data_IF_618905227285
#
_entry.id   IF_618905227285
#
_cell.length_a   1.000
_cell.length_b   1.000
_cell.length_c   1.000
_cell.angle_alpha   90.00
_cell.angle_beta   90.00
_cell.angle_gamma   90.00
#
_symmetry.space_group_name_H-M   'P 1'
#
loop_
_entity.id
_entity.type
_entity.pdbx_description
1 polymer ?
#
# COMPACT_ATOMS: atom_id res chain seq x y z
N UNK A 1 20.77 22.74 5.94
CA UNK A 1 21.00 21.45 5.30
C UNK A 1 19.64 20.23 5.12
N UNK A 2 18.77 20.10 5.44
CA UNK A 2 17.84 19.15 5.27
C UNK A 2 16.76 19.54 4.03
N UNK A 3 16.76 20.90 3.96
CA UNK A 3 16.50 21.42 3.00
C UNK A 3 16.97 21.11 1.66
N UNK A 4 18.01 21.56 1.28
CA UNK A 4 19.23 21.05 0.41
C UNK A 4 19.02 19.61 0.02
N UNK A 5 19.52 18.61 1.34
CA UNK A 5 18.84 17.21 0.86
C UNK A 5 17.73 17.00 0.83
N UNK A 6 16.60 17.60 0.80
CA UNK A 6 15.51 17.24 0.08
C UNK A 6 15.30 17.75 -1.09
N UNK A 7 15.85 18.76 -1.88
CA UNK A 7 15.97 19.07 -3.02
C UNK A 7 17.06 18.23 -3.88
N UNK A 8 17.91 17.89 -3.38
CA UNK A 8 18.45 17.03 -4.28
C UNK A 8 17.88 15.41 -4.38
N UNK A 9 17.10 15.39 -3.40
CA UNK A 9 15.99 14.11 -3.80
C UNK A 9 15.44 14.17 -4.57
N UNK A 10 14.80 15.54 -4.70
CA UNK A 10 13.41 16.39 -6.02
C UNK A 10 14.06 16.23 -7.21
N UNK A 11 15.45 16.32 -6.90
CA UNK A 11 16.12 16.30 -8.58
C UNK A 11 16.04 14.51 -8.64
N UNK A 12 16.77 14.18 -7.69
CA UNK A 12 16.81 12.50 -8.03
C UNK A 12 15.26 11.90 -8.88
N UNK A 13 14.08 12.56 -7.87
CA UNK A 13 13.39 11.52 -8.07
C UNK A 13 12.74 12.11 -9.49
N UNK A 14 12.38 13.46 -9.92
CA UNK A 14 12.17 14.49 -11.37
C UNK A 14 13.18 13.30 -12.01
N UNK A 15 14.55 12.80 -11.89
CA UNK A 15 15.40 12.67 -13.19
C UNK A 15 15.29 10.88 -13.50
N UNK A 16 14.87 10.13 -12.41
CA UNK A 16 13.96 8.69 -12.88
C UNK A 16 13.17 8.62 -13.51
N UNK A 17 12.15 9.03 -12.42
CA UNK A 17 10.81 9.00 -13.15
C UNK A 17 10.34 9.08 -13.86
N UNK A 18 10.58 10.30 -15.24
CA UNK A 18 10.09 10.45 -16.38
C UNK A 18 10.33 8.78 -17.36
N UNK A 19 12.00 8.21 -17.25
CA UNK A 19 12.12 7.45 -17.90
C UNK A 19 11.86 5.96 -17.47
N UNK A 20 11.39 5.70 -16.63
CA UNK A 20 10.88 4.51 -15.68
C UNK A 20 9.11 4.37 -16.19
N UNK A 21 8.96 5.68 -16.53
CA UNK A 21 7.44 5.72 -16.50
C UNK A 21 7.31 5.33 -18.37
N UNK A 22 8.13 5.71 -18.98
CA UNK A 22 8.39 5.23 -20.58
C UNK A 22 8.41 4.23 -20.62
N UNK A 23 9.83 3.36 -19.90
CA UNK A 23 10.00 2.17 -19.90
C UNK A 23 8.78 1.36 -19.60
N UNK A 24 8.27 1.38 -18.58
CA UNK A 24 6.86 0.71 -18.45
C UNK A 24 5.61 0.89 -19.16
N UNK A 25 5.50 2.25 -19.83
CA UNK A 25 4.30 2.86 -20.81
C UNK A 25 4.48 1.40 -22.02
N UNK A 26 6.09 1.39 -22.71
CA UNK A 26 6.07 0.66 -23.53
C UNK A 26 5.91 -0.74 -23.47
N UNK A 27 6.54 -1.52 -22.10
CA UNK A 27 6.09 -2.86 -21.69
C UNK A 27 4.56 -3.06 -21.67
N UNK A 28 3.94 -2.04 -21.39
CA UNK A 28 2.39 -2.61 -21.20
C UNK A 28 2.13 -2.56 -22.61
N UNK A 29 2.08 -1.80 -23.33
CA UNK A 29 1.90 -1.85 -24.53
C UNK A 29 2.49 -2.49 -25.90
N UNK A 30 3.49 -3.33 -25.45
CA UNK A 30 3.95 -4.82 -26.11
C UNK A 30 3.94 -6.23 -25.53
N UNK A 31 3.64 -6.91 -26.06
CA UNK A 31 3.91 -8.68 -25.64
C UNK A 31 4.89 -9.24 -25.17
N UNK A 32 5.72 -8.32 -24.29
CA UNK A 32 7.09 -8.83 -24.15
C UNK A 32 6.90 -8.61 -22.75
N UNK A 33 7.04 -9.91 -22.01
CA UNK A 33 7.58 -10.19 -20.99
C UNK A 33 6.73 -10.23 -19.61
N UNK A 34 7.36 -10.09 -18.15
CA UNK A 34 6.02 -9.80 -17.27
C UNK A 34 6.44 -8.55 -16.81
N UNK A 35 5.26 -7.57 -16.96
CA UNK A 35 5.20 -6.08 -17.27
C UNK A 35 4.84 -5.68 -15.75
N UNK A 36 5.65 -6.28 -14.45
CA UNK A 36 5.72 -6.05 -12.85
C UNK A 36 6.64 -5.50 -12.04
N UNK A 37 8.15 -6.00 -13.09
CA UNK A 37 9.26 -5.33 -12.66
C UNK A 37 9.76 -4.07 -12.70
N UNK A 38 9.25 -3.79 -13.52
CA UNK A 38 9.73 -1.86 -13.58
C UNK A 38 8.97 -1.21 -12.99
N UNK A 39 7.82 -1.46 -12.34
CA UNK A 39 7.28 -0.91 -11.22
C UNK A 39 7.92 -1.34 -9.75
N UNK A 40 8.14 -2.54 -9.61
CA UNK A 40 9.36 -2.99 -8.47
C UNK A 40 10.03 -2.27 -8.32
N UNK A 41 11.08 -2.13 -9.52
CA UNK A 41 12.33 -1.53 -9.77
C UNK A 41 11.66 -0.10 -9.08
N UNK A 42 10.72 0.97 -9.36
CA UNK A 42 10.76 2.11 -9.43
C UNK A 42 10.33 2.25 -7.77
N UNK A 43 9.48 1.35 -7.59
CA UNK A 43 9.03 1.37 -5.54
C UNK A 43 10.29 0.96 -4.91
N UNK A 44 11.48 0.37 -5.46
CA UNK A 44 12.29 0.16 -4.71
C UNK A 44 12.92 1.73 -4.48
N UNK A 45 13.51 2.09 -5.39
CA UNK A 45 14.22 3.49 -5.68
C UNK A 45 13.62 4.41 -5.34
N UNK A 46 12.14 4.64 -5.20
CA UNK A 46 11.05 5.92 -4.29
C UNK A 46 11.50 5.41 -3.03
N UNK A 47 11.35 3.85 -2.24
CA UNK A 47 11.25 3.64 -1.19
C UNK A 47 12.82 3.62 -0.61
N UNK A 48 13.73 3.99 -0.86
CA UNK A 48 15.55 3.74 -0.94
C UNK A 48 15.43 5.88 -0.51
N UNK A 49 15.09 6.40 -1.76
CA UNK A 49 14.81 7.73 -1.56
C UNK A 49 14.58 8.70 -0.66
N UNK A 50 13.10 8.25 -0.18
CA UNK A 50 11.97 7.92 0.72
C UNK A 50 12.67 8.11 2.25
N UNK A 51 13.76 7.36 1.97
CA UNK A 51 14.71 6.84 3.44
C UNK A 51 13.96 5.79 3.67
N UNK A 52 12.68 4.87 3.14
CA UNK A 52 12.08 3.68 4.09
C UNK A 52 13.19 2.78 4.47
N UNK A 53 12.89 2.51 5.38
CA UNK A 53 13.95 1.15 5.94
C UNK A 53 12.91 0.11 6.26
N UNK A 54 12.67 -0.62 5.63
CA UNK A 54 11.61 -1.60 5.21
C UNK A 54 12.44 -3.32 6.08
N UNK A 55 11.79 -3.77 6.68
CA UNK A 55 12.01 -5.17 7.33
C UNK A 55 10.86 -5.80 6.74
N UNK A 56 10.78 -7.29 6.74
CA UNK A 56 9.60 -8.04 6.48
C UNK A 56 9.50 -9.45 7.61
N UNK A 57 8.45 -9.47 8.02
CA UNK A 57 8.19 -10.68 8.44
C UNK A 57 7.10 -11.32 8.02
N UNK A 58 7.46 -12.57 8.06
CA UNK A 58 6.64 -14.07 7.40
C UNK A 58 7.07 -14.17 5.73
N UNK A 59 5.98 -14.55 4.61
CA UNK A 59 6.49 -14.80 3.84
C UNK A 59 5.49 -14.33 2.69
N UNK A 60 6.35 -13.13 2.03
CA UNK A 60 5.03 -12.37 0.98
C UNK A 60 4.65 -13.89 -0.03
N UNK A 61 2.86 -13.13 -0.68
CA UNK A 61 2.58 -14.30 -1.32
C UNK A 61 2.69 -13.82 -2.91
N UNK A 62 2.45 -15.26 -3.40
CA UNK A 62 3.35 -15.19 -4.73
C UNK A 62 1.81 -14.64 -5.53
N UNK A 63 0.45 -14.56 -5.09
CA UNK A 63 -0.70 -14.31 -5.55
C UNK A 63 -1.39 -14.41 -4.71
N UNK A 64 -2.62 -13.36 -5.00
CA UNK A 64 -3.99 -13.24 -3.92
C UNK A 64 -4.12 -11.95 -3.47
N UNK A 65 -5.36 -11.74 -2.83
CA UNK A 65 -5.47 -10.58 -2.27
C UNK A 65 -5.48 -10.05 -0.80
N UNK A 66 -4.02 -9.18 -0.95
CA UNK A 66 -3.70 -8.65 0.99
C UNK A 66 -4.41 -7.55 0.54
N UNK A 67 -5.04 -7.48 2.22
CA UNK A 67 -5.55 -6.97 3.27
C UNK A 67 -4.89 -6.24 4.06
N UNK A 68 -4.72 -4.50 4.14
CA UNK A 68 -3.52 -3.83 5.07
C UNK A 68 -4.57 -2.86 5.74
N UNK A 69 -3.76 -2.05 6.80
CA UNK A 69 -3.83 -1.16 7.38
C UNK A 69 -3.13 0.01 6.40
N UNK A 70 -3.74 1.11 6.56
CA UNK A 70 -3.51 2.13 5.38
C UNK A 70 -2.78 3.38 6.48
N UNK A 71 -1.72 3.59 6.54
CA UNK A 71 -1.71 5.12 7.53
C UNK A 71 -0.97 6.09 6.35
N UNK A 72 -0.39 5.89 5.62
CA UNK A 72 0.57 6.84 4.05
C UNK A 72 0.46 6.38 2.90
N UNK A 73 0.45 7.65 2.03
CA UNK A 73 0.88 6.94 0.27
C UNK A 73 2.45 6.32 0.36
N UNK A 74 2.85 6.38 1.40
CA UNK A 74 3.97 5.48 1.47
C UNK A 74 3.99 4.23 1.96
N UNK A 75 2.96 3.73 1.99
CA UNK A 75 2.63 2.53 2.08
C UNK A 75 2.89 1.48 0.47
N UNK A 76 2.16 2.57 0.31
CA UNK A 76 2.02 1.98 -1.64
C UNK A 76 3.51 1.32 -1.96
N UNK A 77 4.47 2.46 -2.31
CA UNK A 77 5.82 1.99 -2.92
C UNK A 77 6.50 1.06 -1.63
N UNK A 78 6.19 1.06 0.02
CA UNK A 78 7.06 0.33 0.36
C UNK A 78 6.47 -1.26 0.24
N UNK A 79 5.29 -1.48 0.14
CA UNK A 79 4.68 -3.20 -0.14
C UNK A 79 5.42 -3.43 -1.71
N UNK A 80 4.91 -2.35 -3.20
CA UNK A 80 5.61 -2.48 -3.97
C UNK A 80 7.34 -2.96 -4.07
N UNK A 81 7.73 -2.48 -3.41
CA UNK A 81 8.92 -2.88 -3.46
C UNK A 81 9.57 -4.12 -2.65
N UNK A 82 8.56 -4.83 -2.02
CA UNK A 82 8.87 -6.25 -1.68
C UNK A 82 8.43 -7.15 -2.09
N UNK A 83 7.29 -6.89 -3.07
CA UNK A 83 6.58 -7.49 -4.21
C UNK A 83 5.57 -7.14 -5.39
N UNK A 84 5.94 -7.53 -6.50
CA UNK A 84 4.91 -7.11 -7.49
C UNK A 84 3.34 -7.09 -7.03
N UNK A 85 2.60 -6.13 -6.97
CA UNK A 85 1.33 -6.09 -6.89
C UNK A 85 1.07 -5.04 -7.50
N UNK A 86 -0.48 -4.48 -7.48
CA UNK A 86 -1.56 -3.52 -7.98
C UNK A 86 -2.41 -3.54 -7.22
N UNK A 87 -2.96 -2.06 -7.60
CA UNK A 87 -4.05 -1.61 -6.02
C UNK A 87 -5.14 -1.79 -6.24
N UNK A 88 -5.93 -1.59 -5.60
CA UNK A 88 -7.10 -1.23 -5.38
C UNK A 88 -7.74 0.10 -4.99
N UNK A 89 -7.84 1.02 -5.86
CA UNK A 89 -7.59 2.87 -5.25
C UNK A 89 -8.97 3.16 -5.71
N UNK A 90 -9.78 4.28 -4.75
CA UNK A 90 -10.25 5.22 -5.15
C UNK A 90 -10.41 5.82 -6.71
N UNK A 91 -11.42 6.29 -7.10
CA UNK A 91 -11.24 6.82 -8.79
C UNK A 91 -10.31 8.14 -9.07
N UNK A 92 -10.76 9.23 -7.65
CA UNK A 92 -9.84 10.57 -7.75
C UNK A 92 -8.61 10.18 -7.72
N UNK A 93 -7.76 9.08 -7.06
CA UNK A 93 -6.47 9.27 -7.06
C UNK A 93 -6.06 8.50 -8.73
N UNK A 94 -7.04 8.41 -9.77
CA UNK A 94 -6.71 8.27 -10.99
C UNK A 94 -6.31 9.48 -11.71
N UNK A 95 -7.09 10.64 -11.11
CA UNK A 95 -7.06 12.23 -11.74
C UNK A 95 -5.59 12.93 -11.19
N UNK A 96 -4.98 12.38 -10.64
CA UNK A 96 -3.71 13.40 -9.69
C UNK A 96 -2.83 13.52 -10.60
N UNK A 97 -2.31 14.79 -10.72
CA UNK A 97 -1.24 15.10 -11.67
C UNK A 97 0.38 13.68 -11.54
N UNK A 98 0.44 13.49 -12.37
CA UNK A 98 1.69 12.14 -12.06
C UNK A 98 1.58 10.86 -11.21
N UNK A 99 0.54 10.86 -10.17
CA UNK A 99 0.65 10.17 -9.49
C UNK A 99 -0.26 8.87 -9.96
N UNK A 100 -1.33 9.48 -10.61
CA UNK A 100 -2.21 8.54 -11.46
C UNK A 100 -2.44 8.14 -12.80
N UNK A 101 -1.23 8.49 -13.40
CA UNK A 101 -0.55 7.74 -14.62
C UNK A 101 0.59 6.37 -14.29
N UNK A 102 1.36 6.97 -13.08
CA UNK A 102 2.10 5.86 -12.24
C UNK A 102 1.40 4.61 -12.22
N UNK A 103 -0.14 4.97 -11.07
CA UNK A 103 -0.77 4.32 -11.06
C UNK A 103 -1.28 3.36 -11.65
N UNK A 104 -1.98 3.91 -12.80
CA UNK A 104 -2.18 3.42 -14.31
C UNK A 104 -1.47 2.86 -14.95
N UNK A 105 -0.10 3.08 -15.09
CA UNK A 105 0.88 1.88 -15.37
C UNK A 105 1.39 0.98 -14.41
N UNK A 106 1.17 0.83 -13.34
CA UNK A 106 1.07 -0.06 -12.00
C UNK A 106 -0.34 -1.09 -12.42
N UNK A 107 -0.64 -0.63 -13.37
CA UNK A 107 -2.08 -1.45 -13.25
C UNK A 107 -3.22 -1.19 -12.11
N UNK A 108 -3.41 -0.39 -11.72
CA UNK A 108 -4.32 0.25 -10.02
C UNK A 108 -5.43 0.03 -10.56
N UNK A 109 -6.69 -1.06 -9.65
CA UNK A 109 -8.11 -0.82 -10.41
C UNK A 109 -8.45 0.23 -9.88
N UNK A 110 -8.88 1.32 -10.88
CA UNK A 110 -9.68 2.40 -9.81
C UNK A 110 -11.37 2.37 -9.30
N UNK A 111 -11.80 2.56 -8.63
CA UNK A 111 -13.38 2.35 -8.13
C UNK A 111 -13.90 3.30 -7.82
N UNK A 112 -15.11 3.78 -8.42
CA UNK A 112 -16.33 4.73 -8.60
C UNK A 112 -16.69 4.12 -7.55
N UNK A 113 -17.17 4.57 -6.08
CA UNK A 113 -17.93 4.14 -5.05
C UNK A 113 -19.06 4.74 -5.06
N UNK A 114 -19.68 5.74 -5.95
CA UNK A 114 -20.99 6.35 -6.55
C UNK A 114 -21.97 5.61 -7.45
N UNK A 115 -21.30 4.94 -8.12
CA UNK A 115 -22.05 4.61 -9.24
C UNK A 115 -22.25 3.33 -9.26
N UNK A 116 -23.19 2.28 -8.69
CA UNK A 116 -23.10 1.00 -8.58
C UNK A 116 -22.53 0.17 -9.93
N UNK A 117 -22.51 0.72 -11.09
CA UNK A 117 -22.66 -0.04 -12.23
C UNK A 117 -20.86 -0.36 -12.19
N UNK A 118 -20.30 0.69 -11.98
CA UNK A 118 -19.06 0.95 -11.58
C UNK A 118 -18.45 -0.27 -10.36
N UNK A 119 -19.21 -0.17 -9.47
CA UNK A 119 -18.77 -1.29 -8.14
C UNK A 119 -18.60 -2.64 -8.87
N UNK A 120 -19.75 -2.98 -9.57
CA UNK A 120 -19.99 -4.05 -10.59
C UNK A 120 -18.82 -4.56 -11.53
N UNK A 121 -18.54 -3.74 -12.11
CA UNK A 121 -17.20 -3.96 -12.91
C UNK A 121 -16.13 -3.91 -12.61
N UNK A 122 -15.73 -3.25 -11.37
CA UNK A 122 -14.57 -3.40 -11.00
C UNK A 122 -14.52 -4.28 -10.15
N UNK A 123 -15.72 -4.87 -9.55
CA UNK A 123 -15.59 -6.28 -8.62
C UNK A 123 -15.37 -7.50 -9.62
N UNK A 124 -15.82 -7.56 -10.86
CA UNK A 124 -15.50 -8.50 -11.80
C UNK A 124 -14.19 -8.59 -12.66
N UNK A 125 -13.66 -7.01 -12.76
CA UNK A 125 -12.14 -6.81 -12.86
C UNK A 125 -11.29 -7.20 -11.77
N UNK A 126 -11.53 -7.10 -10.61
CA UNK A 126 -10.90 -8.00 -9.27
C UNK A 126 -10.61 -9.13 -9.58
N UNK A 127 -11.99 -10.09 -9.74
CA UNK A 127 -11.95 -11.45 -10.23
C UNK A 127 -11.76 -11.88 -11.13
N UNK A 128 -11.12 -11.24 -12.24
CA UNK A 128 -10.58 -11.56 -13.28
C UNK A 128 -9.22 -11.26 -12.62
N UNK A 129 -8.44 -10.34 -12.41
CA UNK A 129 -7.14 -10.27 -11.81
C UNK A 129 -6.86 -11.19 -11.09
N UNK A 130 -7.69 -11.52 -10.02
CA UNK A 130 -7.63 -12.77 -9.14
C UNK A 130 -7.52 -14.23 -9.53
N UNK A 131 -8.03 -14.82 -10.77
CA UNK A 131 -8.33 -15.54 -10.97
C UNK A 131 -6.95 -16.00 -12.00
N UNK A 132 -6.75 -15.17 -12.78
CA UNK A 132 -5.19 -14.58 -13.45
C UNK A 132 -3.71 -14.79 -12.76
N UNK A 133 -3.88 -15.10 -11.49
CA UNK A 133 -2.84 -15.29 -10.56
C UNK A 133 -2.31 -13.93 -9.78
N UNK A 134 -3.08 -12.54 -10.02
CA UNK A 134 -2.46 -11.64 -9.95
C UNK A 134 -2.27 -11.11 -8.38
N UNK A 135 -1.21 -11.18 -7.72
CA UNK A 135 -1.14 -10.48 -6.35
C UNK A 135 -2.02 -8.76 -6.81
N UNK A 136 -3.76 -8.41 -5.53
CA UNK A 136 -3.96 -7.37 -5.18
C UNK A 136 -4.26 -6.63 -4.03
N UNK A 137 -3.72 -5.41 -3.85
CA UNK A 137 -3.72 -4.67 -2.48
C UNK A 137 -5.05 -4.10 -2.38
N UNK A 138 -5.78 -4.05 -1.34
CA UNK A 138 -6.99 -3.32 -0.62
C UNK A 138 -6.04 -2.67 0.15
N UNK A 139 -6.57 -1.44 0.85
CA UNK A 139 -6.50 -0.61 2.19
C UNK A 139 -8.22 -0.68 2.33
N UNK A 140 -8.78 -1.99 3.28
CA UNK A 140 -10.48 -1.62 3.38
C UNK A 140 -10.60 -1.14 4.61
N UNK A 141 -10.35 0.33 5.19
CA UNK A 141 -10.32 1.43 6.03
C UNK A 141 -10.65 2.37 4.92
N UNK A 142 -10.57 1.93 3.86
CA UNK A 142 -10.89 2.95 2.89
C UNK A 142 -10.46 4.68 2.70
N UNK A 143 -9.39 4.71 3.89
CA UNK A 143 -8.93 6.52 4.37
C UNK A 143 -7.66 6.12 5.08
N UNK A 144 -6.68 6.85 4.80
CA UNK A 144 -5.60 6.85 5.70
C UNK A 144 -5.60 7.41 7.12
N UNK A 145 -4.95 6.92 7.82
CA UNK A 145 -5.23 7.51 9.61
C UNK A 145 -4.25 8.08 10.15
N UNK A 146 -3.98 8.38 11.49
CA UNK A 146 -2.84 8.63 12.36
C UNK A 146 -1.62 7.58 12.71
N UNK A 147 -2.25 6.34 12.74
CA UNK A 147 -1.36 4.93 13.05
C UNK A 147 -1.39 4.39 14.41
N UNK A 148 -2.36 5.66 14.89
CA UNK A 148 -2.35 5.23 16.52
C UNK A 148 -3.70 3.85 16.55
N UNK A 149 -4.57 3.37 15.81
CA UNK A 149 -5.72 2.56 15.64
C UNK A 149 -5.90 2.26 14.05
N UNK A 150 -6.74 1.14 13.86
CA UNK A 150 -7.08 0.73 12.73
C UNK A 150 -8.37 0.79 13.00
N UNK A 151 -8.99 1.60 11.72
CA UNK A 151 -10.56 2.31 11.53
C UNK A 151 -11.01 0.71 11.35
N UNK A 152 -12.54 0.54 11.41
CA UNK A 152 -13.16 -0.72 11.00
C UNK A 152 -13.16 -1.31 9.23
N UNK A 153 -12.96 -2.59 8.83
CA UNK A 153 -12.61 -3.00 7.66
C UNK A 153 -14.27 -2.85 7.05
N UNK A 154 -14.28 -2.34 5.37
CA UNK A 154 -15.62 -2.53 4.94
C UNK A 154 -15.04 -3.72 3.98
N UNK A 155 -15.93 -4.65 4.19
CA UNK A 155 -16.07 -5.80 3.39
C UNK A 155 -16.15 -5.98 2.02
N UNK A 156 -16.94 -4.76 1.25
CA UNK A 156 -17.29 -4.88 -0.26
C UNK A 156 -16.44 -5.67 -1.14
N UNK A 157 -15.34 -5.24 -1.48
CA UNK A 157 -14.12 -5.94 -2.02
C UNK A 157 -13.28 -6.92 -1.88
N UNK A 158 -13.73 -7.65 -0.62
CA UNK A 158 -13.65 -8.70 -0.24
C UNK A 158 -13.98 -10.06 -0.47
N UNK A 159 -15.46 -9.36 -1.36
CA UNK A 159 -16.27 -10.32 -2.22
C UNK A 159 -15.58 -10.89 -3.34
N UNK A 160 -14.58 -10.51 -3.82
CA UNK A 160 -14.07 -10.84 -5.35
C UNK A 160 -13.08 -11.95 -4.36
N UNK A 161 -12.93 -11.85 -3.62
CA UNK A 161 -11.66 -13.06 -3.50
C UNK A 161 -12.38 -14.62 -2.36
N UNK A 162 -13.71 -13.98 -1.77
CA UNK A 162 -15.03 -14.90 -1.51
C UNK A 162 -15.47 -15.42 -2.42
N UNK A 163 -15.94 -14.99 -3.95
CA UNK A 163 -16.68 -15.37 -5.33
C UNK A 163 -15.56 -16.17 -5.84
N UNK A 164 -13.80 -16.39 -5.98
CA UNK A 164 -13.36 -16.91 -6.78
C UNK A 164 -12.37 -17.66 -5.80
N UNK A 165 -12.57 -17.74 -4.69
CA UNK A 165 -11.83 -19.19 -3.46
C UNK A 165 -10.39 -18.45 -3.28
N UNK A 166 -10.32 -17.21 -3.89
CA UNK A 166 -8.88 -16.61 -3.67
C UNK A 166 -8.37 -16.74 -2.26
N UNK A 167 -7.34 -17.05 -1.56
CA UNK A 167 -6.85 -16.56 -0.18
C UNK A 167 -6.79 -15.22 0.05
N UNK A 168 -7.15 -14.51 1.08
CA UNK A 168 -6.94 -13.39 1.75
C UNK A 168 -5.78 -12.62 2.78
N UNK A 169 -4.73 -12.18 2.23
CA UNK A 169 -3.37 -12.36 3.32
C UNK A 169 -3.33 -11.10 3.87
N UNK A 170 -3.79 -11.13 5.30
CA UNK A 170 -3.32 -10.06 6.39
C UNK A 170 -2.25 -9.33 6.39
N UNK A 171 -2.08 -8.30 5.97
CA UNK A 171 -0.44 -7.91 5.90
C UNK A 171 -0.58 -6.44 6.98
N UNK A 172 -0.24 -6.32 8.11
CA UNK A 172 -0.03 -4.97 9.03
C UNK A 172 1.66 -4.44 8.79
N UNK A 173 1.11 -2.81 8.56
CA UNK A 173 1.96 -2.27 8.01
C UNK A 173 2.60 -1.25 9.76
N UNK A 174 3.48 -0.99 10.55
CA UNK A 174 4.02 -0.40 11.40
C UNK A 174 5.03 0.25 11.07
N UNK A 175 4.82 1.28 10.98
CA UNK A 175 6.17 2.87 10.98
C UNK A 175 6.95 2.28 12.66
N UNK A 176 8.25 1.76 12.84
CA UNK A 176 8.59 2.22 13.99
C UNK A 176 9.63 2.74 14.48
N UNK A 177 10.40 3.62 13.87
CA UNK A 177 11.71 4.14 13.99
C UNK A 177 11.78 5.74 13.17
N UNK A 178 12.18 6.57 13.81
CA UNK A 178 12.39 7.50 12.79
C UNK A 178 14.10 8.13 13.33
N UNK A 179 14.64 8.16 12.25
CA UNK A 179 15.84 8.92 12.95
C UNK A 179 16.85 7.65 13.66
N UNK A 180 16.24 6.32 13.80
CA UNK A 180 16.77 5.25 14.59
C UNK A 180 15.98 5.44 16.13
N UNK A 181 14.99 6.41 16.48
CA UNK A 181 14.62 6.56 17.36
C UNK A 181 13.73 6.04 17.37
N UNK A 182 12.47 5.41 18.54
CA UNK A 182 11.33 4.66 18.51
C UNK A 182 10.14 6.28 18.39
N UNK A 183 9.15 5.66 17.32
CA UNK A 183 7.91 6.72 17.14
C UNK A 183 7.08 6.66 18.39
N UNK A 184 7.30 7.76 19.07
CA UNK A 184 6.11 8.21 20.15
C UNK A 184 4.68 7.60 19.97
N UNK A 185 3.67 7.58 20.30
CA UNK A 185 1.92 8.20 19.73
C UNK A 185 2.30 9.27 19.53
N UNK A 186 2.55 10.31 19.55
CA UNK A 186 2.81 11.86 19.52
C UNK A 186 3.39 12.04 18.38
N UNK A 187 4.66 11.58 17.52
CA UNK A 187 4.84 11.83 16.71
C UNK A 187 4.31 10.91 15.42
N UNK A 188 3.27 9.83 15.54
CA UNK A 188 3.01 9.26 14.41
C UNK A 188 1.87 9.30 13.33
N UNK A 189 0.88 10.92 13.88
CA UNK A 189 0.61 11.99 12.77
C UNK A 189 1.20 12.54 11.95
N UNK A 190 2.85 13.15 12.27
CA UNK A 190 3.85 13.60 11.36
C UNK A 190 4.32 12.61 10.17
N UNK A 191 4.36 11.23 10.44
CA UNK A 191 4.64 10.34 9.56
C UNK A 191 3.22 9.75 8.85
N UNK A 192 2.02 9.98 9.18
CA UNK A 192 0.78 9.57 8.85
C UNK A 192 0.44 10.99 7.86
N UNK A 193 -0.24 10.35 6.53
CA UNK A 193 -0.65 11.25 5.44
C UNK A 193 -2.23 11.10 5.66
N UNK A 194 -2.81 11.74 6.07
CA UNK A 194 -4.65 12.01 6.73
C UNK A 194 -5.51 13.30 6.60
N UNK A 195 -6.62 13.15 6.50
CA UNK A 195 -7.47 14.33 6.10
C UNK A 195 -6.97 15.05 5.13
N UNK A 196 -7.73 16.24 4.94
CA UNK A 196 -7.43 17.10 3.29
C UNK A 196 -6.28 17.43 2.82
N UNK A 197 -5.25 16.99 4.00
CA UNK A 197 -4.18 18.02 3.38
C UNK A 197 -3.57 17.59 1.86
N UNK A 198 -2.64 18.57 0.82
CA UNK A 198 -2.26 18.51 0.04
C UNK A 198 -1.20 17.70 0.51
N UNK A 199 -0.97 16.72 -1.17
CA UNK A 199 0.24 15.59 -1.18
C UNK A 199 1.58 16.41 -1.06
N UNK A 200 1.79 17.39 -2.18
CA UNK A 200 3.16 18.23 -2.35
C UNK A 200 3.65 18.92 -0.96
N UNK A 201 2.74 19.53 -0.15
CA UNK A 201 3.67 20.01 0.82
C UNK A 201 3.48 18.70 1.83
N UNK A 202 3.09 17.50 1.96
CA UNK A 202 3.47 16.61 2.73
C UNK A 202 4.76 15.97 2.25
N UNK A 203 4.99 15.40 0.93
CA UNK A 203 5.85 15.11 0.20
C UNK A 203 6.82 15.65 0.36
N UNK A 204 7.16 16.94 0.32
CA UNK A 204 7.89 17.68 0.65
C UNK A 204 8.41 18.01 2.10
N UNK A 205 7.83 17.53 2.69
CA UNK A 205 8.53 17.09 4.66
C UNK A 205 8.65 15.44 4.43
N UNK A 206 8.19 15.22 4.04
CA UNK A 206 8.85 13.45 3.59
C UNK A 206 10.27 13.35 3.17
N UNK A 207 10.59 14.43 2.49
CA UNK A 207 11.68 14.10 1.43
C UNK A 207 13.02 15.11 2.93
N UNK A 208 12.85 15.91 3.50
CA UNK A 208 13.35 16.34 4.65
C UNK A 208 13.21 15.28 6.00
N UNK A 209 12.68 14.90 6.28
CA UNK A 209 12.19 14.31 7.26
C UNK A 209 13.17 12.80 7.77
N UNK A 210 14.16 12.42 6.64
CA UNK A 210 15.23 11.53 6.97
C UNK A 210 14.62 9.87 7.44
N UNK A 211 15.59 8.89 7.92
CA UNK A 211 15.27 7.62 7.70
C UNK A 211 13.81 7.23 8.54
N UNK A 212 13.12 6.21 8.35
CA UNK A 212 12.04 5.81 8.62
C UNK A 212 12.07 4.28 8.38
N UNK A 213 11.71 3.82 9.96
CA UNK A 213 11.87 2.32 9.39
C UNK A 213 10.63 1.81 9.84
N UNK A 214 9.96 0.86 8.75
CA UNK A 214 8.82 0.54 8.16
C UNK A 214 8.87 -1.19 8.46
N UNK A 215 7.95 -1.87 9.74
CA UNK A 215 8.06 -3.24 9.30
C UNK A 215 6.57 -3.62 8.87
N UNK A 216 6.78 -4.69 7.87
CA UNK A 216 5.36 -5.15 6.94
C UNK A 216 5.98 -6.75 7.60
N UNK A 217 4.67 -6.90 7.82
CA UNK A 217 4.57 -8.39 8.52
C UNK A 217 2.97 -9.11 7.61
N UNK A 218 3.69 -10.09 6.85
CA UNK A 218 2.61 -10.97 6.34
C UNK A 218 2.44 -12.10 7.21
N UNK A 219 1.06 -11.77 7.10
CA UNK A 219 0.40 -13.16 8.39
C UNK A 219 -0.15 -14.12 7.40
N UNK A 220 -0.58 -15.61 8.17
CA UNK A 220 -1.27 -16.75 7.50
C UNK A 220 -2.52 -16.41 6.32
N UNK A 221 -2.42 -16.76 5.22
CA UNK A 221 -3.60 -16.64 4.23
C UNK A 221 -4.63 -17.13 4.92
N UNK A 222 -6.00 -16.71 4.59
CA UNK A 222 -7.52 -16.63 5.12
C UNK A 222 -7.89 -17.37 4.00
N UNK A 223 -8.34 -18.68 4.51
CA UNK A 223 -8.84 -18.95 2.53
C UNK A 223 -10.50 -18.75 3.05
N UNK A 224 -11.36 -18.35 2.11
CA UNK A 224 -12.31 -18.11 1.93
C UNK A 224 -13.46 -19.20 2.34
N UNK A 225 -13.23 -20.65 2.07
CA UNK A 225 -14.19 -21.68 2.73
C UNK A 225 -14.14 -22.01 4.16
N UNK A 226 -12.97 -21.17 4.54
CA UNK A 226 -13.29 -21.49 6.16
C UNK A 226 -13.77 -20.43 6.70
N UNK A 227 -14.75 -19.45 6.39
CA UNK A 227 -15.63 -18.32 7.13
C UNK A 227 -16.88 -18.54 6.22
N UNK A 228 -17.81 -17.93 7.24
CA UNK A 228 -19.30 -18.55 6.76
C UNK A 228 -19.77 -17.21 5.96
N UNK A 229 -18.71 -15.91 5.71
CA UNK A 229 -19.13 -14.91 4.57
C UNK A 229 -17.98 -13.86 4.84
N UNK A 230 -17.82 -13.39 3.33
CA UNK A 230 -16.85 -12.16 3.36
C UNK A 230 -16.60 -11.41 4.78
N UNK A 231 -18.12 -11.13 5.31
CA UNK A 231 -18.33 -10.04 6.41
C UNK A 231 -16.73 -10.87 7.97
N UNK A 232 -17.06 -12.28 7.88
CA UNK A 232 -16.57 -13.34 8.63
C UNK A 232 -15.32 -12.65 8.67
N UNK A 233 -14.89 -13.28 6.48
CA UNK A 233 -13.26 -13.33 7.05
C UNK A 233 -12.54 -11.93 6.72
N UNK A 234 -13.20 -10.78 6.80
CA UNK A 234 -12.62 -9.24 6.37
C UNK A 234 -12.59 -9.42 7.91
N UNK A 235 -13.75 -9.53 9.09
CA UNK A 235 -13.47 -9.77 10.86
C UNK A 235 -12.25 -10.42 11.26
N UNK A 236 -11.98 -11.30 10.74
CA UNK A 236 -10.79 -12.43 10.93
C UNK A 236 -9.40 -11.58 10.47
N UNK A 237 -9.50 -11.03 9.28
CA UNK A 237 -8.54 -10.03 8.81
C UNK A 237 -7.86 -8.93 9.48
N UNK A 238 -9.08 -8.13 9.55
CA UNK A 238 -8.90 -7.23 10.67
C UNK A 238 -8.69 -7.41 12.20
N UNK A 239 -9.16 -8.72 12.76
CA UNK A 239 -8.62 -8.94 14.17
C UNK A 239 -7.51 -9.18 13.92
N UNK A 240 -6.36 -9.90 13.10
CA UNK A 240 -4.99 -10.32 12.95
C UNK A 240 -4.13 -9.08 12.87
N UNK A 241 -4.64 -7.99 12.11
CA UNK A 241 -4.05 -6.69 11.70
C UNK A 241 -3.83 -5.92 13.09
N UNK A 242 -5.17 -5.82 13.58
CA UNK A 242 -5.38 -4.94 15.17
C UNK A 242 -4.59 -5.59 16.45
N UNK A 243 -4.46 -6.61 16.04
CA UNK A 243 -3.63 -7.36 16.95
C UNK A 243 -1.94 -7.24 17.06
N UNK A 244 -1.50 -8.01 15.72
CA UNK A 244 -0.10 -7.44 15.40
C UNK A 244 0.46 -5.70 15.50
N UNK A 245 -0.45 -5.21 15.11
CA UNK A 245 -0.43 -3.25 15.32
C UNK A 245 0.09 -3.13 17.15
N UNK A 246 -1.33 -3.35 18.18
CA UNK A 246 -0.92 -3.31 19.40
C UNK A 246 0.62 -3.96 19.59
N UNK A 247 0.42 -5.22 19.69
CA UNK A 247 1.55 -5.91 20.23
C UNK A 247 2.47 -4.74 19.77
N UNK A 248 2.94 -4.55 18.84
CA UNK A 248 3.71 -3.70 18.36
C UNK A 248 4.05 -2.58 18.66
N UNK A 249 2.93 -1.61 19.16
CA UNK A 249 2.79 -0.36 19.57
C UNK A 249 3.04 -0.21 21.14
N UNK A 250 2.58 -1.14 22.15
CA UNK A 250 3.20 -1.71 23.42
C UNK A 250 4.56 -1.87 23.65
N UNK A 251 4.83 -2.79 22.65
CA UNK A 251 6.32 -2.82 22.61
C UNK A 251 7.52 -1.57 22.58
N UNK A 252 7.49 -0.62 21.14
CA UNK A 252 7.88 0.66 21.55
C UNK A 252 7.49 1.56 22.37
N UNK A 253 6.30 1.41 22.88
CA UNK A 253 6.30 1.95 24.55
C UNK A 253 6.79 1.60 25.56
N UNK A 254 7.56 0.58 25.40
CA UNK A 254 8.27 -0.13 26.63
C UNK A 254 9.53 0.60 26.55
N UNK A 255 10.68 0.89 25.64
CA UNK A 255 11.66 1.05 25.29
C UNK A 255 11.81 2.65 25.70
N UNK A 256 11.01 3.59 25.19
CA UNK A 256 10.85 5.04 25.94
C UNK A 256 10.53 5.27 26.79
#
# INVERSE_FOLDING_TARGET
>A
MRSVIAALKLVVFVSFTPPMMLAQWLLVNSDIGKKTWVPQLYNKMLSALLGLKITVEGTPPRSGLIVANHVSWKDIPALNAVLPLSLIAKREVGSWPLFGALARLQGTIFINRDNKRSIIASLEEIKTRLNDGSTLVLFPEATTHTGKSIKPFKSSFVAAAERTGTPVIPVTLIYQRQHGLPLTLRQRPAVAWYGEGDLAPHLWQVLKAGPLALKIVFHPPLHPADFANRKALTKAAERTIRICMAENLHAAAKIG
#
